data_IF_766826166717
#
_entry.id   IF_766826166717
#
_cell.length_a   1.000
_cell.length_b   1.000
_cell.length_c   1.000
_cell.angle_alpha   90.00
_cell.angle_beta   90.00
_cell.angle_gamma   90.00
#
_symmetry.space_group_name_H-M   'P 1'
#
loop_
_entity.id
_entity.type
_entity.pdbx_description
1 polymer ?
#
# COMPACT_ATOMS: atom_id res chain seq x y z
N UNK A 1 -36.60 -27.53 24.14
CA UNK A 1 -35.04 -26.71 24.72
C UNK A 1 -34.09 -26.34 23.30
N UNK A 2 -33.62 -27.19 22.73
CA UNK A 2 -32.57 -27.35 21.88
C UNK A 2 -32.84 -26.57 20.52
N UNK A 3 -34.16 -26.35 19.91
CA UNK A 3 -34.84 -25.39 19.32
C UNK A 3 -34.47 -24.16 19.32
N UNK A 4 -34.30 -23.39 20.43
CA UNK A 4 -34.91 -22.08 21.09
C UNK A 4 -33.20 -21.93 21.00
N UNK A 5 -32.13 -22.49 21.62
CA UNK A 5 -31.19 -22.22 21.59
C UNK A 5 -30.28 -22.20 20.31
N UNK A 6 -30.65 -23.28 19.42
CA UNK A 6 -30.15 -23.09 18.05
C UNK A 6 -30.99 -21.51 17.31
N UNK A 7 -31.69 -21.59 17.05
CA UNK A 7 -32.29 -20.27 16.79
C UNK A 7 -31.93 -18.72 17.35
N UNK A 8 -31.28 -18.61 19.12
CA UNK A 8 -30.85 -17.66 19.38
C UNK A 8 -29.43 -17.67 18.99
N UNK A 9 -28.66 -18.54 18.79
CA UNK A 9 -27.10 -18.95 18.41
C UNK A 9 -26.99 -18.15 17.30
N UNK A 10 -27.98 -18.91 16.01
CA UNK A 10 -28.16 -18.07 14.79
C UNK A 10 -28.42 -16.32 14.25
N UNK A 11 -29.56 -16.22 15.38
CA UNK A 11 -29.38 -14.70 15.18
C UNK A 11 -27.93 -14.06 15.95
N UNK A 12 -27.10 -14.52 16.64
CA UNK A 12 -25.99 -13.53 17.32
C UNK A 12 -25.26 -13.49 16.00
N UNK A 13 -25.24 -14.82 15.16
CA UNK A 13 -24.15 -15.10 14.38
C UNK A 13 -24.33 -14.02 13.14
N UNK A 14 -25.67 -13.89 12.71
CA UNK A 14 -26.76 -12.82 11.53
C UNK A 14 -25.86 -11.39 12.40
N UNK A 15 -26.14 -11.07 13.29
CA UNK A 15 -25.95 -9.89 13.83
C UNK A 15 -24.63 -9.35 13.77
N UNK A 16 -23.60 -10.70 14.31
CA UNK A 16 -22.27 -10.48 13.82
C UNK A 16 -21.89 -9.72 12.57
N UNK A 17 -22.10 -11.00 11.46
CA UNK A 17 -21.83 -11.06 10.23
C UNK A 17 -22.22 -9.21 9.52
N UNK A 18 -23.48 -8.79 10.01
CA UNK A 18 -24.11 -7.63 9.74
C UNK A 18 -22.88 -6.39 10.32
N UNK A 19 -22.77 -6.31 11.20
CA UNK A 19 -22.01 -5.45 12.38
C UNK A 19 -20.50 -5.47 11.92
N UNK A 20 -20.31 -6.87 11.25
CA UNK A 20 -18.91 -7.03 10.55
C UNK A 20 -18.76 -6.13 9.11
N UNK A 21 -19.93 -6.37 8.47
CA UNK A 21 -20.22 -5.77 7.17
C UNK A 21 -19.99 -4.04 7.17
N UNK A 22 -21.07 -4.11 7.91
CA UNK A 22 -21.44 -2.23 8.53
C UNK A 22 -19.46 -1.86 8.37
N UNK A 23 -19.32 -2.41 9.49
CA UNK A 23 -17.80 -1.55 9.93
C UNK A 23 -16.95 -1.55 8.67
N UNK A 24 -16.63 -2.39 8.17
CA UNK A 24 -15.85 -2.99 6.75
C UNK A 24 -16.29 -1.32 5.69
N UNK A 25 -17.66 -1.27 5.36
CA UNK A 25 -17.90 -0.47 4.58
C UNK A 25 -17.95 1.22 5.07
N UNK A 26 -18.08 1.63 6.71
CA UNK A 26 -17.51 2.72 7.53
C UNK A 26 -16.02 2.60 7.02
N UNK A 27 -15.03 1.50 7.23
CA UNK A 27 -13.86 2.16 6.90
C UNK A 27 -13.20 2.39 5.52
N UNK A 28 -14.02 0.81 4.37
CA UNK A 28 -13.62 2.09 3.06
C UNK A 28 -14.39 3.13 2.91
N UNK A 29 -15.28 3.68 3.53
CA UNK A 29 -15.79 4.55 3.00
C UNK A 29 -14.64 6.10 3.47
N UNK A 30 -14.41 6.22 5.29
CA UNK A 30 -13.28 7.11 5.38
C UNK A 30 -11.68 6.91 4.72
N UNK A 31 -11.70 5.71 4.26
CA UNK A 31 -10.65 5.47 2.89
C UNK A 31 -10.65 6.35 1.88
N UNK A 32 -11.32 6.26 1.46
CA UNK A 32 -12.00 6.92 -0.04
C UNK A 32 -12.22 8.32 0.36
N UNK A 33 -12.70 9.06 1.27
CA UNK A 33 -12.86 10.14 1.55
C UNK A 33 -11.58 10.98 2.00
N UNK A 34 -10.62 10.21 2.43
CA UNK A 34 -9.23 10.77 2.71
C UNK A 34 -8.50 10.32 1.57
N UNK A 35 -8.91 9.86 0.71
CA UNK A 35 -8.11 9.36 -0.57
C UNK A 35 -8.19 10.91 -1.93
N UNK A 36 -9.89 10.80 -1.48
CA UNK A 36 -10.35 12.31 -2.50
C UNK A 36 -9.94 14.07 -1.91
N UNK A 37 -10.06 13.35 -0.29
CA UNK A 37 -9.09 14.99 0.31
C UNK A 37 -7.81 15.22 -0.20
N UNK A 38 -6.80 13.89 -0.13
CA UNK A 38 -5.61 14.33 -0.13
C UNK A 38 -5.30 14.13 -1.98
N UNK A 39 -6.48 14.07 -3.38
CA UNK A 39 -5.70 14.23 -4.41
C UNK A 39 -6.55 15.82 -4.86
N UNK A 40 -7.58 16.08 -4.03
CA UNK A 40 -7.81 17.63 -4.18
C UNK A 40 -6.82 18.77 -4.00
N UNK A 41 -6.59 18.37 -2.32
CA UNK A 41 -4.86 19.17 -2.15
C UNK A 41 -3.72 18.95 -2.83
N UNK A 42 -3.46 18.24 -3.51
CA UNK A 42 -2.33 17.23 -4.34
C UNK A 42 -2.98 17.63 -6.01
N UNK A 43 -3.29 18.26 -6.63
CA UNK A 43 -3.82 18.11 -7.73
C UNK A 43 -2.50 17.62 -9.08
N UNK A 44 -1.23 18.08 -8.71
CA UNK A 44 -0.05 17.57 -9.78
C UNK A 44 0.62 16.73 -8.73
N UNK A 45 0.04 15.26 -9.06
CA UNK A 45 0.97 13.99 -8.93
C UNK A 45 0.72 12.96 -9.51
N UNK A 46 1.57 11.72 -8.94
CA UNK A 46 1.76 10.87 -9.74
C UNK A 46 1.75 9.36 -8.90
N UNK A 47 1.77 8.49 -9.66
CA UNK A 47 1.24 7.40 -8.97
C UNK A 47 2.41 6.02 -9.02
N UNK A 48 3.04 5.64 -7.63
CA UNK A 48 4.05 4.79 -7.86
C UNK A 48 3.48 3.04 -7.76
N UNK A 49 3.26 2.64 -8.49
CA UNK A 49 3.27 0.87 -8.61
C UNK A 49 4.67 0.47 -8.02
N UNK A 50 4.09 -0.14 -6.60
CA UNK A 50 5.33 -1.09 -5.97
C UNK A 50 5.16 -2.31 -6.32
N UNK A 51 6.47 -3.27 -6.82
CA UNK A 51 6.19 -4.54 -7.03
C UNK A 51 5.99 -5.53 -5.41
N UNK A 52 5.20 -6.63 -5.91
CA UNK A 52 5.11 -7.69 -4.76
C UNK A 52 5.19 -9.16 -5.35
N UNK A 53 6.03 -10.12 -5.15
CA UNK A 53 6.01 -11.28 -5.74
C UNK A 53 6.02 -12.43 -5.16
N UNK A 54 5.76 -14.03 -4.88
CA UNK A 54 6.10 -15.00 -4.59
C UNK A 54 7.52 -15.57 -5.18
N UNK A 55 8.43 -16.01 -4.33
CA UNK A 55 9.50 -17.19 -4.80
C UNK A 55 9.58 -18.40 -3.84
N UNK A 56 8.49 -18.97 -4.22
CA UNK A 56 8.57 -20.55 -3.33
C UNK A 56 7.32 -20.08 -2.22
N UNK A 57 7.97 -20.67 -0.69
CA UNK A 57 7.43 -19.94 0.06
C UNK A 57 7.44 -18.43 0.54
N UNK A 58 8.48 -17.78 0.03
CA UNK A 58 9.07 -16.22 0.60
C UNK A 58 7.84 -15.77 -0.60
N UNK A 59 7.26 -14.62 0.51
CA UNK A 59 6.72 -12.79 -0.17
C UNK A 59 7.73 -12.39 0.00
N UNK A 60 7.97 -11.43 -1.62
CA UNK A 60 9.00 -10.25 -1.67
C UNK A 60 8.06 -9.39 -1.84
N UNK A 61 8.44 -8.23 -1.83
CA UNK A 61 8.08 -6.24 -2.05
C UNK A 61 8.90 -5.50 -1.71
N UNK A 62 8.30 -4.82 -2.44
CA UNK A 62 9.11 -3.35 -1.97
C UNK A 62 8.43 -2.47 -1.43
N UNK A 63 8.55 -1.46 -0.48
CA UNK A 63 7.90 -0.45 0.29
C UNK A 63 8.80 0.84 0.41
N UNK A 64 8.09 1.79 1.04
CA UNK A 64 8.33 3.37 0.81
C UNK A 64 8.43 3.36 2.53
N UNK A 65 9.68 4.05 3.00
CA UNK A 65 10.08 3.69 4.10
C UNK A 65 10.16 5.19 4.31
N UNK A 66 10.21 6.09 4.38
CA UNK A 66 10.53 7.79 3.87
C UNK A 66 10.62 8.73 2.53
N UNK A 67 9.86 9.59 2.95
CA UNK A 67 9.97 10.78 1.67
C UNK A 67 10.01 12.19 2.09
N UNK A 68 11.13 12.41 1.58
CA UNK A 68 11.96 13.94 2.43
C UNK A 68 12.11 14.37 3.58
N UNK A 69 12.88 12.97 4.25
CA UNK A 69 13.39 12.55 5.13
C UNK A 69 11.98 12.55 6.46
N UNK A 70 10.90 12.36 5.86
CA UNK A 70 9.80 12.27 6.68
C UNK A 70 9.44 10.30 6.64
N UNK A 71 9.31 9.87 7.59
CA UNK A 71 9.17 8.55 7.57
C UNK A 71 7.73 7.96 7.54
N UNK A 72 6.88 9.09 7.71
CA UNK A 72 5.23 8.92 7.18
C UNK A 72 4.44 10.58 7.05
N UNK A 73 4.75 10.19 5.33
CA UNK A 73 4.02 12.10 4.98
C UNK A 73 3.02 12.03 4.59
N UNK A 74 1.43 12.08 5.20
CA UNK A 74 0.56 11.88 4.38
C UNK A 74 0.37 13.70 3.42
N UNK A 75 1.36 14.38 3.67
CA UNK A 75 1.45 15.92 3.20
C UNK A 75 1.93 15.60 1.56
N UNK A 76 2.88 14.47 1.45
CA UNK A 76 3.74 14.18 0.00
C UNK A 76 3.09 13.26 -0.37
N UNK A 77 3.23 12.03 0.27
CA UNK A 77 2.93 10.63 -0.43
C UNK A 77 1.54 10.38 0.72
N UNK A 78 0.68 9.48 -0.26
CA UNK A 78 -0.72 8.53 0.60
C UNK A 78 -0.45 7.37 0.03
N UNK A 79 -0.76 6.39 0.77
CA UNK A 79 -1.13 5.06 -0.23
C UNK A 79 -2.47 4.47 0.36
N UNK A 80 -3.36 3.69 -0.87
CA UNK A 80 -4.17 2.94 -1.31
C UNK A 80 -3.60 2.08 -2.31
N UNK A 81 -4.85 1.04 -2.47
CA UNK A 81 -5.23 -0.25 -2.88
C UNK A 81 -4.46 -0.60 -4.06
N UNK A 82 -4.51 0.71 -5.04
CA UNK A 82 -3.95 0.94 -6.01
C UNK A 82 -2.90 1.52 -6.25
N UNK A 83 -2.08 1.57 -5.29
CA UNK A 83 -0.30 1.76 -5.51
C UNK A 83 -0.51 2.97 -4.29
N UNK A 84 0.59 3.49 -4.31
CA UNK A 84 1.19 5.01 -3.55
C UNK A 84 0.78 6.13 -4.19
N UNK A 85 0.71 7.05 -4.11
CA UNK A 85 0.11 8.59 -4.83
C UNK A 85 1.58 9.48 -4.18
N UNK A 86 1.80 10.04 -5.09
CA UNK A 86 3.47 11.27 -4.27
C UNK A 86 2.98 12.18 -5.39
N UNK A 87 3.51 13.37 -4.53
CA UNK A 87 3.16 14.62 -5.13
C UNK A 87 4.26 14.99 -6.79
N UNK A 88 3.77 15.65 -7.21
CA UNK A 88 5.04 16.02 -8.39
C UNK A 88 6.30 16.70 -8.02
N UNK A 89 7.33 16.45 -8.55
CA UNK A 89 8.84 17.31 -8.49
C UNK A 89 9.75 16.37 -7.56
N UNK A 90 10.73 17.11 -7.49
CA UNK A 90 11.65 16.73 -6.80
C UNK A 90 11.65 16.02 -5.48
N UNK A 91 11.71 14.59 -5.11
CA UNK A 91 11.76 14.02 -3.80
C UNK A 91 12.99 12.85 -3.73
N UNK A 92 13.23 12.88 -2.28
CA UNK A 92 14.02 12.21 -1.88
C UNK A 92 13.31 11.05 -0.86
N UNK A 93 13.47 9.54 -2.27
CA UNK A 93 12.16 8.61 -1.56
C UNK A 93 13.72 7.47 -1.05
N UNK A 94 13.24 6.69 0.39
CA UNK A 94 13.53 5.71 0.88
C UNK A 94 13.15 4.28 0.24
N UNK A 95 13.37 3.41 -0.85
CA UNK A 95 12.69 2.52 -0.48
C UNK A 95 13.54 1.18 0.06
N UNK A 96 12.76 0.01 0.74
CA UNK A 96 13.16 -1.28 1.12
C UNK A 96 12.91 -2.59 0.20
N UNK A 97 13.80 -3.19 0.02
CA UNK A 97 13.28 -4.63 -0.23
C UNK A 97 13.11 -5.55 0.83
N UNK A 98 11.95 -6.28 0.86
CA UNK A 98 12.10 -6.92 1.90
C UNK A 98 11.28 -7.97 1.44
N UNK A 99 11.71 -9.31 2.29
CA UNK A 99 10.85 -10.52 2.33
C UNK A 99 10.02 -10.70 3.65
N UNK A 100 9.02 -11.89 3.71
CA UNK A 100 8.13 -12.20 4.35
C UNK A 100 7.88 -13.29 4.65
N UNK A 101 7.91 -14.35 5.64
CA UNK A 101 7.11 -14.97 5.36
C UNK A 101 5.57 -14.78 6.39
N UNK A 102 4.51 -15.74 5.39
CA UNK A 102 3.51 -15.65 6.46
C UNK A 102 2.84 -16.80 7.10
N UNK A 103 3.95 -16.62 8.16
CA UNK A 103 3.21 -18.17 9.52
C UNK A 103 2.27 -17.52 10.32
N UNK A 104 1.15 -18.34 10.65
CA UNK A 104 -0.08 -18.57 10.91
C UNK A 104 -0.28 -17.63 12.21
N UNK A 105 0.72 -16.88 13.12
CA UNK A 105 0.83 -16.20 14.16
C UNK A 105 1.88 -15.09 14.27
N UNK A 106 2.82 -14.95 13.09
CA UNK A 106 3.81 -14.09 12.75
C UNK A 106 4.56 -13.62 11.46
N UNK A 107 4.21 -12.38 11.54
CA UNK A 107 4.57 -11.63 10.45
C UNK A 107 6.25 -11.46 10.85
N UNK A 108 6.81 -11.56 10.22
CA UNK A 108 8.25 -11.40 10.03
C UNK A 108 8.90 -11.44 8.68
N UNK A 109 9.25 -9.92 8.73
CA UNK A 109 9.57 -9.38 7.61
C UNK A 109 11.11 -8.96 7.92
N UNK A 110 11.83 -9.63 7.07
CA UNK A 110 12.98 -8.95 7.04
C UNK A 110 13.60 -8.38 5.40
N UNK A 111 14.00 -6.67 5.88
CA UNK A 111 14.61 -6.28 5.17
C UNK A 111 16.19 -7.00 4.31
N UNK A 112 16.17 -6.63 3.01
CA UNK A 112 16.97 -7.48 2.52
C UNK A 112 18.32 -6.01 2.60
N UNK A 113 17.81 -5.59 1.86
CA UNK A 113 18.39 -4.01 1.97
C UNK A 113 17.72 -2.57 1.56
N UNK A 114 17.89 -1.33 2.04
CA UNK A 114 17.70 -0.32 1.60
C UNK A 114 18.02 0.91 0.90
N UNK A 115 17.96 1.15 -0.02
CA UNK A 115 17.86 2.24 -0.87
C UNK A 115 17.71 3.97 -0.76
N UNK A 116 18.29 4.66 -0.83
CA UNK A 116 17.47 6.38 -1.05
C UNK A 116 18.34 7.03 -2.49
N UNK A 117 17.01 7.34 -2.76
CA UNK A 117 17.47 8.15 -4.14
C UNK A 117 16.68 8.85 -4.55
N UNK A 118 17.10 10.53 -5.23
CA UNK A 118 16.33 11.13 -5.34
C UNK A 118 15.98 11.31 -7.05
N UNK A 119 14.43 11.43 -7.29
CA UNK A 119 13.79 11.63 -8.24
C UNK A 119 12.99 12.36 -8.31
N UNK A 120 12.61 13.26 -10.00
CA UNK A 120 11.93 14.09 -9.95
C UNK A 120 10.82 13.23 -10.78
N UNK A 121 9.38 13.14 -9.98
CA UNK A 121 8.55 12.79 -10.10
C UNK A 121 7.22 13.70 -11.23
N UNK A 122 6.95 13.29 -12.54
CA UNK A 122 6.01 14.38 -13.51
C UNK A 122 4.99 13.91 -12.84
N UNK A 123 3.88 15.02 -12.50
CA UNK A 123 2.54 15.00 -12.64
C UNK A 123 1.78 14.10 -13.55
N UNK A 124 0.47 13.32 -13.34
CA UNK A 124 -0.23 12.64 -13.89
C UNK A 124 0.33 11.37 -14.64
N UNK A 125 1.85 10.94 -14.29
CA UNK A 125 2.35 9.60 -14.45
C UNK A 125 2.40 8.47 -13.59
N UNK A 126 2.63 7.77 -14.49
CA UNK A 126 2.37 6.47 -13.54
C UNK A 126 3.89 5.39 -13.16
N UNK A 127 4.25 5.64 -12.32
CA UNK A 127 5.73 4.67 -12.30
C UNK A 127 6.05 3.27 -12.02
N UNK A 128 6.48 2.69 -12.38
CA UNK A 128 7.11 0.76 -11.93
C UNK A 128 8.03 1.47 -11.40
N UNK A 129 8.41 0.73 -10.14
CA UNK A 129 9.90 0.64 -9.16
C UNK A 129 10.15 -0.88 -9.38
N UNK A 130 11.46 -1.22 -10.26
CA UNK A 130 12.14 -2.27 -10.09
C UNK A 130 13.02 -2.67 -9.44
N UNK A 131 13.30 -3.75 -8.97
CA UNK A 131 14.37 -4.27 -8.28
C UNK A 131 15.73 -4.70 -8.73
N UNK A 132 16.97 -3.90 -8.65
CA UNK A 132 17.95 -4.52 -9.30
C UNK A 132 18.96 -4.95 -7.95
N UNK A 133 18.70 -6.45 -7.84
CA UNK A 133 19.72 -7.24 -7.05
C UNK A 133 21.22 -7.31 -7.00
N UNK A 134 21.95 -7.32 -8.19
CA UNK A 134 23.00 -7.11 -8.48
C UNK A 134 23.69 -5.78 -7.76
N UNK A 135 23.07 -4.84 -8.14
CA UNK A 135 23.12 -3.18 -7.47
C UNK A 135 22.87 -2.59 -6.31
N UNK A 136 21.83 -3.82 -5.71
CA UNK A 136 21.12 -3.26 -4.55
C UNK A 136 20.33 -2.15 -4.58
N UNK A 137 19.80 -1.71 -5.66
CA UNK A 137 19.80 -0.39 -6.30
C UNK A 137 17.57 -0.71 -6.32
N UNK A 138 16.95 0.43 -7.00
CA UNK A 138 16.14 0.12 -7.59
C UNK A 138 16.08 0.90 -8.77
N UNK A 139 15.31 1.02 -9.49
CA UNK A 139 14.84 1.98 -11.04
C UNK A 139 13.88 2.18 -10.83
N UNK A 140 13.19 3.27 -11.54
CA UNK A 140 11.56 3.67 -11.21
C UNK A 140 11.64 4.38 -12.83
N UNK A 141 10.92 3.72 -13.58
CA UNK A 141 10.31 4.03 -14.66
C UNK A 141 8.96 3.93 -14.92
N UNK A 142 9.05 5.15 -16.18
CA UNK A 142 7.64 5.65 -16.81
C UNK A 142 6.35 4.65 -17.05
N UNK A 143 5.37 4.42 -16.46
CA UNK A 143 4.60 3.22 -17.51
C UNK A 143 3.97 4.02 -18.45
N UNK A 144 3.71 3.78 -19.60
CA UNK A 144 3.39 4.50 -20.41
C UNK A 144 2.18 3.59 -21.39
N UNK A 145 1.73 2.69 -20.65
CA UNK A 145 0.53 1.70 -21.27
C UNK A 145 -0.48 1.65 -20.23
N UNK A 146 -0.22 2.71 -18.99
CA UNK A 146 -1.31 2.62 -18.42
C UNK A 146 -1.75 4.59 -18.06
N UNK A 147 -2.40 4.48 -18.65
CA UNK A 147 -3.13 5.90 -19.22
C UNK A 147 -3.97 6.08 -18.01
N UNK A 148 -4.04 6.95 -17.48
CA UNK A 148 -5.36 7.25 -16.23
C UNK A 148 -6.61 7.11 -16.68
#
# INVERSE_FOLDING_TARGET
RETWFLHSVNMYICLLIILTGLLVVVIVGIFRYEKRVWLRRNPKHSRLLLPSWNEGSKNMGVAISRVDDINYGRHVSFSWFDGRFITAGRHRVAFEYYEYYFMARRYNRKIIYKKEMVFNFKADTVYVIEVLQERQTFRITADTNNYL
#
